data_IF_976248588793
#
_entry.id   IF_976248588793
#
_cell.length_a   1.000
_cell.length_b   1.000
_cell.length_c   1.000
_cell.angle_alpha   90.00
_cell.angle_beta   90.00
_cell.angle_gamma   90.00
#
_symmetry.space_group_name_H-M   'P 1'
#
loop_
_entity.id
_entity.type
_entity.pdbx_description
1 polymer ?
#
# COMPACT_ATOMS: atom_id res chain seq x y z
N UNK A 1 29.45 28.24 30.72
CA UNK A 1 28.68 26.79 30.42
C UNK A 1 27.61 26.76 28.96
N UNK A 2 28.13 26.01 27.83
CA UNK A 2 27.50 25.99 26.83
C UNK A 2 26.74 24.88 26.55
N UNK A 3 25.46 25.04 26.27
CA UNK A 3 24.71 23.62 26.04
C UNK A 3 24.61 23.73 24.53
N UNK A 4 25.59 22.77 23.96
CA UNK A 4 25.29 22.60 22.62
C UNK A 4 23.99 21.47 21.90
N UNK A 5 22.96 22.15 21.73
CA UNK A 5 21.85 21.22 21.77
C UNK A 5 22.27 20.65 20.67
N UNK A 6 22.36 19.44 20.52
CA UNK A 6 22.29 18.45 19.32
C UNK A 6 20.73 17.84 18.94
N UNK A 7 20.51 18.71 17.85
CA UNK A 7 19.57 18.41 17.05
C UNK A 7 19.47 17.04 16.11
N UNK A 8 19.07 15.99 16.79
CA UNK A 8 19.11 14.68 16.42
C UNK A 8 17.58 14.42 15.35
N UNK A 9 18.05 15.46 13.81
CA UNK A 9 17.27 15.10 12.72
C UNK A 9 17.51 13.72 12.58
N UNK A 10 16.65 12.64 13.09
CA UNK A 10 16.12 11.30 12.33
C UNK A 10 15.69 11.93 11.10
N UNK A 11 16.35 11.49 10.43
CA UNK A 11 15.94 11.52 8.54
C UNK A 11 15.08 9.98 8.61
N UNK A 12 14.21 10.06 9.00
CA UNK A 12 13.07 9.17 8.74
C UNK A 12 12.70 9.24 6.98
N UNK A 13 13.24 8.53 6.59
CA UNK A 13 13.12 8.58 4.98
C UNK A 13 11.74 8.08 5.05
N UNK A 14 10.45 9.01 4.62
CA UNK A 14 9.35 8.54 4.69
C UNK A 14 8.77 7.74 3.79
N UNK A 15 9.12 6.54 3.88
CA UNK A 15 8.66 5.54 3.12
C UNK A 15 7.38 5.86 2.53
N UNK A 16 8.04 5.79 0.75
CA UNK A 16 6.22 6.18 0.04
C UNK A 16 5.58 5.38 0.52
N UNK A 17 4.08 5.69 0.44
CA UNK A 17 3.07 5.03 1.13
C UNK A 17 2.98 3.95 0.33
N UNK A 18 2.72 3.02 0.69
CA UNK A 18 2.51 1.57 -0.40
C UNK A 18 1.99 0.78 0.07
N UNK A 19 0.99 -0.35 -0.38
CA UNK A 19 0.40 -1.77 -0.09
C UNK A 19 1.17 -2.65 -0.82
N UNK A 20 1.31 -3.64 -0.38
CA UNK A 20 1.37 -4.97 -0.96
C UNK A 20 0.58 -5.74 -1.46
N UNK A 21 -0.07 -6.72 -2.37
CA UNK A 21 -0.94 -7.26 -2.38
C UNK A 21 -0.71 -8.96 -3.10
N UNK A 22 -0.60 -9.90 -1.98
CA UNK A 22 0.17 -11.09 -2.28
C UNK A 22 -1.28 -11.94 -2.97
N UNK A 23 -0.49 -12.85 -2.74
CA UNK A 23 -1.90 -14.45 -3.00
C UNK A 23 -1.15 -14.86 -1.54
N UNK A 24 -2.35 -15.47 -0.29
CA UNK A 24 -2.23 -15.75 0.68
C UNK A 24 -2.25 -17.37 0.52
N UNK A 25 -3.17 -18.15 -0.46
CA UNK A 25 -3.43 -19.59 -0.81
C UNK A 25 -2.89 -19.88 -1.87
N UNK A 26 -1.95 -21.01 -1.78
CA UNK A 26 -1.31 -21.84 -2.83
C UNK A 26 -2.10 -22.10 -4.08
N UNK A 27 -1.66 -21.94 -5.06
CA UNK A 27 -2.93 -22.09 -6.65
C UNK A 27 -3.72 -20.92 -6.69
N UNK A 28 -3.62 -19.88 -6.09
CA UNK A 28 -4.48 -18.80 -6.50
C UNK A 28 -3.35 -18.09 -7.80
N UNK A 29 -3.96 -17.05 -8.72
CA UNK A 29 -3.69 -16.11 -9.30
C UNK A 29 -3.61 -14.70 -8.37
N UNK A 30 -2.37 -14.05 -8.71
CA UNK A 30 -2.37 -12.37 -8.56
C UNK A 30 -3.49 -11.52 -9.24
N UNK A 31 -4.10 -10.92 -8.32
CA UNK A 31 -5.30 -9.99 -9.06
C UNK A 31 -4.97 -8.96 -10.08
N UNK A 32 -6.01 -9.23 -11.14
CA UNK A 32 -5.20 -7.96 -12.22
C UNK A 32 -5.82 -6.75 -11.29
N UNK A 33 -4.49 -5.95 -11.74
CA UNK A 33 -4.04 -4.75 -11.40
C UNK A 33 -5.22 -3.58 -11.76
N UNK A 34 -5.93 -4.12 -12.90
CA UNK A 34 -6.87 -3.37 -13.32
C UNK A 34 -8.62 -3.14 -12.15
N UNK A 35 -8.84 -4.32 -12.09
CA UNK A 35 -9.58 -4.85 -11.28
C UNK A 35 -9.76 -3.75 -10.09
N UNK A 36 -8.51 -4.20 -8.84
CA UNK A 36 -7.89 -3.44 -8.28
C UNK A 36 -7.77 -2.06 -8.40
N UNK A 37 -7.39 -1.48 -9.02
CA UNK A 37 -7.52 0.15 -9.87
C UNK A 37 -8.97 0.44 -9.36
N UNK A 38 -9.70 -0.17 -10.15
CA UNK A 38 -11.45 0.24 -10.53
C UNK A 38 -12.36 0.18 -9.26
N UNK A 39 -12.09 -0.58 -7.54
CA UNK A 39 -11.80 -0.90 -6.98
C UNK A 39 -12.14 0.33 -6.32
N UNK A 40 -10.53 0.53 -5.79
CA UNK A 40 -9.69 1.56 -5.19
C UNK A 40 -10.57 3.17 -5.97
N UNK A 41 -10.45 3.43 -6.65
CA UNK A 41 -11.13 4.25 -7.50
C UNK A 41 -12.67 4.57 -7.11
N UNK A 42 -13.36 3.29 -6.90
CA UNK A 42 -14.89 3.72 -6.99
C UNK A 42 -15.54 3.70 -5.48
N UNK A 43 -14.77 3.64 -4.94
CA UNK A 43 -13.95 4.03 -2.79
C UNK A 43 -13.61 5.81 -2.43
N UNK A 44 -13.18 6.17 -4.04
CA UNK A 44 -12.45 7.40 -3.83
C UNK A 44 -11.12 7.35 -3.11
N UNK A 45 -11.06 6.11 -3.76
CA UNK A 45 -8.55 5.96 -3.07
C UNK A 45 -7.84 6.84 -4.08
N UNK A 46 -7.15 7.49 -4.17
CA UNK A 46 -6.44 7.80 -5.46
C UNK A 46 -4.75 7.39 -5.13
N UNK A 47 -4.81 6.64 -6.13
CA UNK A 47 -3.08 5.70 -6.50
C UNK A 47 -2.47 6.67 -7.20
N UNK A 48 -1.08 6.40 -6.95
CA UNK A 48 -0.03 6.82 -7.68
C UNK A 48 0.18 5.95 -8.78
N UNK A 49 0.77 4.34 -8.60
CA UNK A 49 0.69 3.42 -9.42
C UNK A 49 0.19 2.06 -9.07
N UNK A 50 0.32 1.06 -9.79
CA UNK A 50 -0.29 -0.42 -9.65
C UNK A 50 0.70 -0.59 -10.10
N UNK A 51 1.82 -1.50 -9.59
CA UNK A 51 3.15 -2.64 -10.33
C UNK A 51 2.88 -3.61 -10.08
N UNK A 52 3.10 -4.97 -10.66
CA UNK A 52 3.29 -6.41 -10.70
C UNK A 52 4.78 -6.61 -10.59
N UNK A 53 4.79 -7.02 -9.63
CA UNK A 53 6.49 -7.40 -9.10
C UNK A 53 6.59 -8.42 -8.31
N UNK A 54 7.47 -9.38 -8.53
CA UNK A 54 7.86 -10.64 -7.70
C UNK A 54 6.74 -11.56 -7.27
N UNK A 55 5.39 -11.21 -8.17
CA UNK A 55 4.43 -12.57 -7.80
C UNK A 55 3.51 -11.71 -6.70
N UNK A 56 3.76 -10.21 -6.48
CA UNK A 56 2.55 -9.25 -5.72
C UNK A 56 2.28 -8.08 -6.69
N UNK A 57 1.54 -7.51 -5.72
CA UNK A 57 0.86 -6.77 -6.82
C UNK A 57 1.65 -5.09 -5.55
N UNK A 58 2.11 -4.28 -6.38
CA UNK A 58 2.43 -3.20 -5.35
C UNK A 58 2.07 -1.85 -5.75
N UNK A 59 0.81 -1.29 -4.47
CA UNK A 59 0.05 -0.34 -4.83
C UNK A 59 0.93 0.89 -4.33
N UNK A 60 1.15 2.08 -5.08
CA UNK A 60 1.86 3.26 -3.89
C UNK A 60 0.54 4.30 -4.04
N UNK A 61 0.75 4.78 -2.99
CA UNK A 61 -0.26 5.73 -2.81
C UNK A 61 -0.12 7.32 -2.21
N UNK A 62 -0.45 8.27 -2.74
CA UNK A 62 -0.47 9.85 -2.52
C UNK A 62 0.19 10.34 -1.20
N UNK A 63 -0.33 9.70 -0.05
CA UNK A 63 -0.34 9.86 1.48
C UNK A 63 -0.66 8.89 2.26
N UNK A 64 -0.31 8.82 3.69
CA UNK A 64 -0.77 7.90 4.73
C UNK A 64 -2.38 7.49 4.74
N UNK A 65 -3.28 8.94 4.60
CA UNK A 65 -4.53 8.90 4.73
C UNK A 65 -5.24 8.28 3.53
N UNK A 66 -4.11 8.12 2.12
CA UNK A 66 -5.26 7.16 1.21
C UNK A 66 -4.55 5.75 1.46
N UNK A 67 -3.36 5.61 1.86
CA UNK A 67 -2.98 4.08 2.63
C UNK A 67 -4.06 3.20 3.74
N UNK A 68 -4.21 4.41 4.28
CA UNK A 68 -5.19 3.74 5.39
C UNK A 68 -6.86 3.58 4.74
N UNK A 69 -6.94 4.11 3.89
CA UNK A 69 -8.36 3.97 3.09
C UNK A 69 -8.43 2.64 1.82
N UNK A 70 -7.20 2.63 1.39
CA UNK A 70 -7.26 1.60 0.45
C UNK A 70 -6.85 0.42 0.76
N UNK A 71 -6.35 0.05 2.74
CA UNK A 71 -5.84 -0.74 2.96
C UNK A 71 -7.46 -1.62 3.50
N UNK A 72 -7.87 -0.35 4.09
CA UNK A 72 -9.77 -0.61 4.48
C UNK A 72 -10.69 -1.19 3.84
N UNK A 73 -10.39 -0.98 2.20
CA UNK A 73 -11.47 -1.77 0.93
C UNK A 73 -10.81 -2.87 0.52
N UNK A 74 -9.49 -2.53 0.22
CA UNK A 74 -8.48 -4.13 -0.09
C UNK A 74 -9.08 -4.89 1.21
N UNK A 75 -9.02 -4.43 2.43
CA UNK A 75 -9.60 -6.04 3.32
C UNK A 75 -10.71 -5.92 3.31
N UNK A 76 -11.45 -5.90 2.65
CA UNK A 76 -13.43 -5.68 2.08
C UNK A 76 -13.33 -6.60 0.95
N UNK A 77 -13.09 -6.70 -0.15
CA UNK A 77 -13.01 -6.32 -1.30
C UNK A 77 -12.47 -8.01 -1.47
N UNK A 78 -11.02 -8.13 -1.23
CA UNK A 78 -9.76 -9.55 -0.99
C UNK A 78 -11.09 -9.97 -0.10
N UNK A 79 -11.07 -11.26 -0.48
CA UNK A 79 -11.15 -12.60 -0.06
C UNK A 79 -10.25 -13.34 0.44
N UNK A 80 -10.41 -14.46 1.57
CA UNK A 80 -9.23 -14.91 1.82
C UNK A 80 -8.30 -14.98 1.34
N UNK A 81 -8.44 -15.69 0.23
CA UNK A 81 -7.58 -16.34 -0.92
C UNK A 81 -5.78 -14.95 -1.00
N UNK A 82 -6.33 -13.50 -0.59
CA UNK A 82 -5.41 -12.66 -0.95
C UNK A 82 -4.41 -12.15 0.61
N UNK A 83 -3.42 -11.78 1.00
CA UNK A 83 -2.84 -11.13 1.96
C UNK A 83 -2.44 -9.55 1.28
N UNK A 84 -3.02 -8.34 2.24
CA UNK A 84 -2.60 -7.01 1.56
C UNK A 84 -1.44 -6.88 2.99
N UNK A 85 -0.57 -5.88 2.77
CA UNK A 85 0.67 -6.02 3.79
C UNK A 85 1.62 -4.58 3.48
#
# INVERSE_FOLDING_TARGET
MAITGIVLASGLMAKEPEIQIGVARKGSNLPDGFFVYQQLASHGVNIKSITPEQGKLVIRLENEEQRLAAQKVLNQILSDAYTSA
#
